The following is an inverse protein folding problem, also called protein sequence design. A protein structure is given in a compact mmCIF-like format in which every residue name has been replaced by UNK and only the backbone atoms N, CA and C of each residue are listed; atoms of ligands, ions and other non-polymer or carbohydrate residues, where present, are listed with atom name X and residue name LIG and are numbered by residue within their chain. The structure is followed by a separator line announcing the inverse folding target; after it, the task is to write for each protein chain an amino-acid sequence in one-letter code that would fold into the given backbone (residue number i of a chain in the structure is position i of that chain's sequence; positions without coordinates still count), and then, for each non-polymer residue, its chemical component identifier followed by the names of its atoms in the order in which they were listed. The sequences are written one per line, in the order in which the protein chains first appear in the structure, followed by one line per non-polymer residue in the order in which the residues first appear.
data_IF_103330927290
#
_entry.id   IF_103330927290
#
_cell.length_a   1.000
_cell.length_b   1.000
_cell.length_c   1.000
_cell.angle_alpha   90.00
_cell.angle_beta   90.00
_cell.angle_gamma   90.00
#
_symmetry.space_group_name_H-M   'P 1'
#
loop_
_entity.id
_entity.type
_entity.pdbx_description
1 polymer ?
#
# COMPACT_ATOMS: atom_id res chain seq x y z
N UNK A 1 -15.67 -20.51 -35.18
CA UNK A 1 -14.63 -18.85 -34.67
C UNK A 1 -15.96 -18.60 -33.89
N UNK A 2 -16.48 -18.85 -32.41
CA UNK A 2 -17.74 -18.04 -32.21
C UNK A 2 -16.61 -17.27 -30.73
N UNK A 3 -16.84 -15.67 -30.49
CA UNK A 3 -16.00 -14.94 -29.62
C UNK A 3 -16.42 -15.20 -28.37
N UNK A 4 -15.70 -14.77 -27.05
CA UNK A 4 -15.06 -15.39 -26.01
C UNK A 4 -16.57 -14.72 -25.18
N UNK A 5 -16.39 -15.44 -23.92
CA UNK A 5 -17.17 -15.08 -22.85
C UNK A 5 -16.79 -14.03 -22.55
N UNK A 6 -17.88 -13.02 -22.04
CA UNK A 6 -17.37 -11.59 -21.64
C UNK A 6 -17.06 -11.85 -20.20
N UNK A 7 -15.88 -12.26 -19.85
CA UNK A 7 -15.27 -11.23 -18.69
C UNK A 7 -15.28 -10.64 -18.08
N UNK A 8 -16.47 -9.85 -16.79
CA UNK A 8 -16.30 -8.62 -15.95
C UNK A 8 -17.44 -8.19 -16.50
N UNK A 9 -18.82 -8.82 -15.60
CA UNK A 9 -19.81 -8.32 -14.73
C UNK A 9 -19.28 -7.64 -13.83
N UNK A 10 -18.71 -6.61 -13.75
CA UNK A 10 -18.12 -5.35 -13.15
C UNK A 10 -19.55 -4.98 -12.39
N UNK A 11 -20.17 -5.06 -11.40
CA UNK A 11 -20.70 -4.34 -10.20
C UNK A 11 -20.59 -4.11 -8.92
N UNK A 12 -19.36 -4.01 -8.51
CA UNK A 12 -19.45 -3.84 -6.85
C UNK A 12 -19.90 -2.70 -6.46
N UNK A 13 -21.19 -2.29 -6.85
CA UNK A 13 -21.75 -1.36 -6.06
C UNK A 13 -21.83 -1.03 -4.71
N UNK A 14 -21.64 0.25 -4.29
CA UNK A 14 -21.77 1.06 -2.89
C UNK A 14 -20.80 -0.12 -1.92
N UNK A 15 -19.88 0.08 -1.90
CA UNK A 15 -18.82 -0.32 -0.32
C UNK A 15 -19.17 0.81 0.86
N UNK A 16 -20.55 0.96 1.02
CA UNK A 16 -20.56 1.73 2.49
C UNK A 16 -20.34 0.60 3.59
N UNK A 17 -21.19 1.23 4.53
CA UNK A 17 -20.45 0.83 6.24
C UNK A 17 -20.60 -0.66 6.18
N UNK A 18 -19.30 -1.12 6.27
CA UNK A 18 -19.60 -2.92 6.15
C UNK A 18 -18.75 -3.34 5.04
N UNK A 19 -17.35 -3.01 4.54
CA UNK A 19 -17.19 -3.58 3.60
C UNK A 19 -16.98 -5.35 3.33
N UNK A 20 -17.69 -6.06 3.01
CA UNK A 20 -17.67 -7.13 2.73
C UNK A 20 -16.55 -7.94 2.20
N UNK A 21 -15.96 -7.26 1.21
CA UNK A 21 -14.64 -8.27 0.54
C UNK A 21 -13.60 -7.81 1.67
N UNK A 22 -13.16 -6.85 2.29
CA UNK A 22 -12.26 -6.27 3.01
C UNK A 22 -12.86 -7.39 4.44
N UNK A 23 -14.02 -7.45 4.78
CA UNK A 23 -14.18 -8.73 5.97
C UNK A 23 -14.03 -10.10 5.63
N UNK A 24 -14.05 -10.30 4.23
CA UNK A 24 -13.48 -11.80 3.68
C UNK A 24 -12.23 -11.70 3.77
N UNK A 25 -11.44 -11.11 3.29
CA UNK A 25 -10.04 -10.96 3.33
C UNK A 25 -9.48 -10.92 4.63
N UNK A 26 -10.09 -10.01 5.76
CA UNK A 26 -9.45 -10.19 7.38
C UNK A 26 -9.89 -11.50 7.93
N UNK A 27 -11.24 -12.49 7.35
CA UNK A 27 -10.97 -13.29 7.88
C UNK A 27 -10.75 -14.84 7.57
N UNK A 28 -9.75 -14.50 6.06
CA UNK A 28 -8.70 -15.86 5.58
C UNK A 28 -7.97 -15.30 6.15
N UNK A 29 -7.35 -14.32 6.26
CA UNK A 29 -5.89 -14.29 6.94
C UNK A 29 -5.57 -14.64 8.50
N UNK A 30 -6.87 -14.04 9.14
CA UNK A 30 -6.74 -14.59 10.70
C UNK A 30 -6.56 -15.98 10.69
N UNK A 31 -7.89 -16.85 9.92
CA UNK A 31 -7.57 -18.32 9.82
C UNK A 31 -6.03 -18.65 9.47
N UNK A 32 -6.08 -18.33 8.19
CA UNK A 32 -4.00 -18.91 7.93
C UNK A 32 -3.49 -18.51 8.93
N UNK A 33 -3.26 -17.36 9.65
CA UNK A 33 -2.31 -17.30 10.55
C UNK A 33 -2.61 -17.83 11.67
N UNK A 34 -4.10 -18.14 12.43
CA UNK A 34 -4.01 -19.27 13.10
C UNK A 34 -3.02 -20.90 12.90
N UNK A 35 -3.78 -20.94 11.72
CA UNK A 35 -3.67 -22.69 11.09
C UNK A 35 -1.95 -22.81 10.60
N UNK A 36 -1.50 -21.40 10.51
CA UNK A 36 0.40 -21.60 10.55
C UNK A 36 0.77 -22.36 11.60
N UNK A 37 0.00 -21.85 12.68
CA UNK A 37 0.61 -21.82 13.89
C UNK A 37 1.65 -20.35 14.65
N UNK A 38 1.29 -19.38 14.12
CA UNK A 38 1.99 -18.63 14.37
C UNK A 38 1.47 -17.40 15.46
N UNK A 39 0.24 -18.32 15.93
CA UNK A 39 -0.26 -17.40 17.41
C UNK A 39 0.51 -17.48 18.54
N UNK A 40 1.75 -18.08 18.69
CA UNK A 40 2.01 -18.37 20.30
C UNK A 40 3.28 -17.39 19.72
N UNK A 41 4.30 -17.49 19.29
CA UNK A 41 5.18 -16.68 18.53
C UNK A 41 5.34 -15.49 18.78
N UNK A 42 4.24 -14.85 17.96
CA UNK A 42 3.40 -13.63 17.80
C UNK A 42 3.11 -12.87 18.93
N UNK A 43 2.36 -13.83 20.06
CA UNK A 43 2.12 -13.41 20.82
C UNK A 43 3.59 -13.54 21.71
N UNK A 44 4.36 -14.19 22.26
CA UNK A 44 5.65 -13.66 23.03
C UNK A 44 6.29 -12.98 22.12
N UNK A 45 6.63 -12.55 20.89
CA UNK A 45 7.52 -11.59 20.55
C UNK A 45 6.58 -10.13 20.98
N UNK A 46 5.25 -9.95 20.89
CA UNK A 46 4.68 -8.53 21.42
C UNK A 46 4.83 -8.22 22.82
N UNK A 47 4.99 -9.50 23.20
CA UNK A 47 4.65 -9.23 24.97
C UNK A 47 6.22 -8.62 25.10
N UNK A 48 7.47 -9.56 24.65
CA UNK A 48 9.08 -8.74 24.54
C UNK A 48 8.80 -7.46 24.11
N UNK A 49 8.41 -6.88 23.07
CA UNK A 49 8.07 -5.38 22.54
C UNK A 49 7.68 -4.43 23.35
N UNK A 50 6.64 -5.02 24.32
CA UNK A 50 6.03 -4.07 25.23
C UNK A 50 6.57 -4.07 26.56
N UNK A 51 7.71 -5.09 26.79
CA UNK A 51 8.53 -5.52 28.00
C UNK A 51 9.84 -4.36 27.58
N UNK A 52 10.13 -4.56 26.47
CA UNK A 52 11.35 -4.22 26.26
C UNK A 52 11.28 -2.25 25.70
N UNK A 53 10.32 -1.67 25.72
CA UNK A 53 9.76 -0.43 25.05
C UNK A 53 8.22 -0.13 25.45
N UNK A 54 8.32 0.08 26.69
CA UNK A 54 6.77 0.26 27.19
C UNK A 54 6.19 2.08 26.41
N UNK A 55 7.43 2.72 26.46
CA UNK A 55 7.14 4.08 26.07
C UNK A 55 6.55 4.07 23.94
N UNK A 56 7.38 3.16 23.88
CA UNK A 56 7.37 3.00 22.36
C UNK A 56 5.72 2.09 22.21
N UNK A 57 5.32 1.35 23.17
CA UNK A 57 4.48 0.27 22.59
C UNK A 57 3.38 0.80 22.82
N UNK A 58 3.33 1.93 24.02
CA UNK A 58 1.91 2.73 24.25
C UNK A 58 1.75 4.01 23.39
N UNK A 59 2.43 4.62 22.71
CA UNK A 59 2.61 5.35 21.43
C UNK A 59 2.02 4.33 20.08
N UNK A 60 2.58 3.57 19.86
CA UNK A 60 2.09 2.17 18.75
C UNK A 60 0.40 2.27 18.68
N UNK A 61 -0.07 2.21 20.52
CA UNK A 61 -1.13 1.68 20.99
C UNK A 61 -2.31 3.05 20.62
N UNK A 62 -1.44 3.94 20.94
CA UNK A 62 -2.15 5.31 21.02
C UNK A 62 -2.17 6.06 19.14
N UNK A 63 -1.42 5.66 18.67
CA UNK A 63 -1.43 5.27 17.19
C UNK A 63 -2.25 4.96 16.69
N UNK A 64 -2.41 3.46 17.34
CA UNK A 64 -3.80 2.33 16.55
C UNK A 64 -4.80 2.24 17.34
N UNK A 65 -5.17 3.37 17.84
CA UNK A 65 -6.46 3.61 18.40
C UNK A 65 -7.01 4.52 17.89
N UNK A 66 -6.36 6.14 17.43
CA UNK A 66 -6.61 6.92 16.46
C UNK A 66 -7.10 6.69 14.91
N UNK A 67 -6.73 5.28 14.48
CA UNK A 67 -6.99 4.46 13.91
C UNK A 67 -6.07 5.53 12.53
N UNK A 68 -6.21 4.72 11.39
CA UNK A 68 -5.43 5.52 10.38
C UNK A 68 -6.08 6.69 10.21
N UNK A 69 -5.34 7.68 10.36
CA UNK A 69 -5.92 9.08 9.76
C UNK A 69 -6.30 9.38 8.10
N UNK A 70 -7.70 8.94 8.27
CA UNK A 70 -8.30 9.29 7.20
C UNK A 70 -8.42 10.05 6.43
N UNK A 71 -8.04 10.08 4.83
CA UNK A 71 -7.97 10.97 3.77
C UNK A 71 -7.67 12.36 3.48
N UNK A 72 -6.26 11.80 3.05
CA UNK A 72 -5.70 12.84 1.55
C UNK A 72 -6.54 11.89 0.45
N UNK A 73 -7.79 12.63 0.23
CA UNK A 73 -7.97 12.07 -1.14
C UNK A 73 -7.43 13.11 -1.73
N UNK A 74 -5.83 12.50 -2.05
CA UNK A 74 -5.31 12.77 -2.79
C UNK A 74 -6.29 12.82 -4.55
N UNK A 75 -6.47 13.88 -4.85
CA UNK A 75 -7.20 14.59 -5.70
C UNK A 75 -5.86 13.55 -7.58
N UNK A 76 -6.62 13.15 -8.13
CA UNK A 76 -6.22 12.99 -9.16
C UNK A 76 -5.08 14.07 -9.97
N UNK A 77 -5.80 15.27 -9.93
CA UNK A 77 -5.38 16.48 -10.28
C UNK A 77 -4.07 16.71 -8.61
N UNK A 78 -3.97 16.85 -7.47
CA UNK A 78 -3.23 16.64 -6.87
C UNK A 78 -2.04 15.81 -6.94
N UNK A 79 -2.19 14.43 -7.42
CA UNK A 79 -1.39 13.68 -7.82
C UNK A 79 -0.41 13.87 -9.95
N UNK A 80 -1.55 14.64 -10.02
CA UNK A 80 -1.17 14.79 -11.73
C UNK A 80 0.24 16.47 -11.27
N UNK A 81 -0.64 16.83 -10.45
CA UNK A 81 0.59 17.90 -9.93
C UNK A 81 1.97 17.40 -9.44
N UNK A 82 1.97 16.90 -8.30
CA UNK A 82 2.77 15.70 -7.91
C UNK A 82 3.71 15.20 -9.18
N UNK A 83 3.20 14.74 -10.01
CA UNK A 83 3.91 14.07 -10.77
C UNK A 83 4.48 15.18 -11.82
N UNK A 84 4.11 16.16 -12.69
CA UNK A 84 4.52 17.02 -13.42
C UNK A 84 5.59 17.92 -12.39
N UNK A 85 5.46 17.98 -11.02
CA UNK A 85 6.86 18.61 -10.72
C UNK A 85 8.20 17.48 -10.38
N UNK A 86 7.85 16.17 -10.21
CA UNK A 86 9.01 15.08 -10.28
C UNK A 86 9.14 14.84 -11.83
N UNK A 87 8.52 14.77 -13.04
CA UNK A 87 9.14 14.99 -14.39
C UNK A 87 9.72 16.57 -14.37
N UNK A 88 9.39 17.01 -13.97
CA UNK A 88 10.34 18.69 -14.70
C UNK A 88 11.16 18.52 -14.15
N UNK A 89 11.43 18.02 -12.51
CA UNK A 89 13.01 18.04 -12.29
C UNK A 89 13.87 17.09 -12.75
N UNK A 90 13.44 15.92 -13.03
CA UNK A 90 14.15 15.02 -13.48
C UNK A 90 14.43 14.67 -15.09
N UNK A 91 13.98 15.64 -15.87
CA UNK A 91 13.97 15.85 -17.08
C UNK A 91 15.13 16.47 -17.51
N UNK A 92 15.67 17.62 -16.87
CA UNK A 92 17.09 18.50 -17.29
C UNK A 92 18.52 17.02 -16.93
N UNK A 93 17.45 16.19 -15.95
CA UNK A 93 19.23 15.21 -15.60
C UNK A 93 19.03 14.09 -16.65
N UNK A 94 17.79 13.47 -16.87
CA UNK A 94 17.55 12.46 -17.71
C UNK A 94 17.91 13.42 -19.39
N UNK A 95 17.65 14.32 -19.90
CA UNK A 95 18.57 15.24 -21.24
C UNK A 95 19.93 15.28 -20.97
N UNK A 96 20.62 15.81 -19.87
CA UNK A 96 22.07 15.36 -19.89
C UNK A 96 22.66 13.72 -19.94
N UNK A 97 22.25 12.81 -19.53
CA UNK A 97 22.78 11.32 -19.56
C UNK A 97 22.44 10.73 -20.58
N UNK A 98 21.26 11.26 -21.33
CA UNK A 98 21.13 11.03 -23.04
C UNK A 98 22.03 11.73 -23.62
N UNK A 99 22.58 13.23 -23.35
CA UNK A 99 23.85 13.54 -24.41
C UNK A 99 24.65 13.31 -23.93
N UNK A 100 25.40 12.67 -22.95
CA UNK A 100 27.02 11.72 -22.71
C UNK A 100 26.73 10.43 -22.56
N UNK A 101 25.38 9.85 -22.80
CA UNK A 101 25.52 8.34 -23.59
C UNK A 101 25.27 8.70 -25.01
N UNK A 102 25.15 9.20 -25.61
CA UNK A 102 25.12 9.75 -27.41
C UNK A 102 26.56 10.09 -27.57
N UNK A 103 27.41 10.87 -27.25
CA UNK A 103 28.25 11.20 -26.89
C UNK A 103 29.49 10.45 -26.60
N UNK A 104 29.49 9.23 -26.06
CA UNK A 104 30.18 7.81 -25.56
C UNK A 104 30.00 6.71 -26.58
N UNK A 105 28.43 6.41 -26.45
CA UNK A 105 28.76 5.10 -27.71
C UNK A 105 28.18 5.63 -28.96
N UNK A 106 27.75 6.84 -29.56
CA UNK A 106 27.74 7.67 -31.13
C UNK A 106 28.56 7.65 -31.90
N UNK A 107 29.56 6.88 -31.93
CA UNK A 107 30.39 6.16 -33.15
C UNK A 107 30.34 5.14 -34.17
#
# INVERSE_FOLDING_TARGET
MKPDNSSQGGNNRNQGEGDKVSARHYNRHVREFVANGKVEDAAREAKMYVERDPADAERAEQRARRGPKGGTRVSVDELMAKGRSVVDRVRPMALRLKQKLLSRFGR
#
